data_IF_571521432994
#
_entry.id   IF_571521432994
#
_cell.length_a   1.000
_cell.length_b   1.000
_cell.length_c   1.000
_cell.angle_alpha   90.00
_cell.angle_beta   90.00
_cell.angle_gamma   90.00
#
_symmetry.space_group_name_H-M   'P 1'
#
loop_
_entity.id
_entity.type
_entity.pdbx_description
1 polymer ?
#
# COMPACT_ATOMS: atom_id res chain seq x y z
N UNK A 1 0.34 -28.66 -12.04
CA UNK A 1 1.26 -27.83 -12.42
C UNK A 1 1.22 -27.07 -10.89
N UNK A 2 2.72 -26.13 -10.49
CA UNK A 2 2.83 -25.61 -9.72
C UNK A 2 2.84 -24.39 -10.07
N UNK A 3 2.27 -23.61 -9.54
CA UNK A 3 2.09 -21.84 -10.25
C UNK A 3 3.78 -21.47 -10.56
N UNK A 4 3.94 -20.78 -11.40
CA UNK A 4 5.46 -19.73 -11.65
C UNK A 4 5.93 -19.13 -10.70
N UNK A 5 6.77 -19.36 -10.10
CA UNK A 5 7.35 -18.39 -8.70
C UNK A 5 7.94 -17.46 -9.94
N UNK A 6 7.53 -16.06 -9.36
CA UNK A 6 7.82 -14.56 -10.12
C UNK A 6 9.39 -13.70 -9.23
N UNK A 7 8.85 -13.74 -7.67
CA UNK A 7 9.56 -13.51 -6.62
C UNK A 7 9.85 -14.16 -5.88
N UNK A 8 11.05 -14.40 -4.95
CA UNK A 8 11.67 -15.13 -3.63
C UNK A 8 12.55 -14.47 -3.52
N UNK A 9 12.22 -14.13 -2.27
CA UNK A 9 13.29 -13.36 -1.28
C UNK A 9 13.19 -14.70 -0.15
N UNK A 10 15.05 -14.71 0.28
CA UNK A 10 14.82 -15.96 1.16
C UNK A 10 16.07 -15.03 2.12
N UNK A 11 15.70 -15.58 3.14
CA UNK A 11 16.19 -15.43 5.13
C UNK A 11 16.99 -13.79 4.96
N UNK A 12 16.36 -12.34 4.75
CA UNK A 12 16.72 -11.68 4.43
C UNK A 12 16.73 -10.84 5.78
N UNK A 13 17.94 -10.01 6.16
CA UNK A 13 18.23 -9.61 7.10
C UNK A 13 18.66 -7.90 7.07
N UNK A 14 17.85 -7.40 7.69
CA UNK A 14 18.04 -5.69 7.91
C UNK A 14 18.29 -5.39 9.29
N UNK A 15 19.42 -4.81 9.54
CA UNK A 15 19.99 -4.23 11.07
C UNK A 15 19.85 -2.50 11.00
N UNK A 16 19.82 -1.98 11.62
CA UNK A 16 19.67 -0.55 11.61
C UNK A 16 20.64 -0.57 13.33
N UNK A 17 21.41 0.80 13.44
CA UNK A 17 21.65 1.22 15.11
C UNK A 17 20.12 1.11 16.07
N UNK A 18 21.18 -0.14 16.80
CA UNK A 18 20.07 -0.71 17.97
C UNK A 18 18.85 -1.46 17.54
N UNK A 19 18.48 -1.75 16.66
CA UNK A 19 17.17 -2.57 16.04
C UNK A 19 17.03 -3.39 14.64
N UNK A 20 17.28 -4.43 15.12
CA UNK A 20 17.35 -5.72 14.00
C UNK A 20 16.00 -5.62 13.42
N UNK A 21 15.11 -4.84 12.36
CA UNK A 21 14.34 -4.50 11.37
C UNK A 21 13.68 -5.78 10.63
N UNK A 22 14.46 -6.79 10.28
CA UNK A 22 14.41 -7.85 9.56
C UNK A 22 15.29 -8.81 10.47
N UNK A 23 15.10 -9.95 10.58
CA UNK A 23 15.32 -10.90 10.99
C UNK A 23 15.14 -12.68 10.45
N UNK A 24 15.96 -12.80 9.04
CA UNK A 24 15.56 -14.43 8.53
C UNK A 24 14.14 -13.98 7.67
N UNK A 25 13.66 -13.11 7.37
CA UNK A 25 12.56 -12.90 6.33
C UNK A 25 12.43 -13.57 5.38
N UNK A 26 11.85 -14.58 4.69
CA UNK A 26 11.17 -14.90 3.60
C UNK A 26 9.52 -14.77 3.49
N UNK A 27 9.40 -14.75 1.50
CA UNK A 27 8.51 -14.32 1.15
C UNK A 27 8.78 -14.84 -0.32
N UNK A 28 7.51 -15.19 -1.04
CA UNK A 28 7.12 -15.92 -2.11
C UNK A 28 6.18 -15.38 -2.95
N UNK A 29 6.32 -14.56 -4.02
CA UNK A 29 5.22 -14.42 -4.76
C UNK A 29 4.95 -15.16 -6.06
N UNK A 30 3.89 -15.68 -6.28
CA UNK A 30 4.02 -16.59 -7.24
C UNK A 30 3.03 -15.36 -8.61
N UNK A 31 3.48 -16.03 -9.84
CA UNK A 31 2.64 -15.36 -10.85
C UNK A 31 0.93 -15.37 -10.99
N UNK A 32 0.51 -14.33 -11.20
CA UNK A 32 -1.07 -14.35 -11.08
C UNK A 32 -1.57 -14.69 -10.22
N UNK A 33 -1.00 -14.00 -8.75
CA UNK A 33 -1.49 -14.19 -7.40
C UNK A 33 -1.31 -12.91 -6.95
N UNK A 34 -2.35 -12.89 -5.70
CA UNK A 34 -2.55 -11.83 -4.74
C UNK A 34 -1.82 -12.25 -3.24
N UNK A 35 -0.79 -12.04 -2.82
CA UNK A 35 0.08 -12.13 -1.97
C UNK A 35 0.00 -11.26 -0.80
N UNK A 36 -0.73 -11.17 0.22
CA UNK A 36 -0.74 -10.36 1.01
C UNK A 36 0.22 -10.66 2.03
N UNK A 37 0.87 -9.20 2.58
CA UNK A 37 1.72 -9.34 3.90
C UNK A 37 1.44 -8.41 4.96
N UNK A 38 1.05 -8.99 5.85
CA UNK A 38 0.51 -8.49 7.38
C UNK A 38 1.01 -8.64 8.44
N UNK A 39 0.92 -7.71 9.21
CA UNK A 39 1.39 -7.77 10.91
C UNK A 39 1.30 -5.93 11.61
N UNK A 40 1.90 -5.94 12.33
CA UNK A 40 1.91 -4.75 13.51
C UNK A 40 2.28 -3.52 12.30
N UNK A 41 2.11 -2.30 13.42
CA UNK A 41 3.41 -1.13 12.42
C UNK A 41 4.11 -1.52 13.61
N UNK A 42 5.73 -1.80 12.72
CA UNK A 42 6.64 -1.97 13.32
C UNK A 42 7.69 -3.60 12.73
N UNK A 43 6.02 -4.14 12.25
CA UNK A 43 6.64 -5.38 12.07
C UNK A 43 8.19 -5.36 11.16
N UNK A 44 7.91 -5.02 10.20
CA UNK A 44 9.24 -5.01 9.37
C UNK A 44 8.75 -4.87 7.82
N UNK A 45 7.45 -5.05 7.83
CA UNK A 45 6.93 -4.78 6.42
C UNK A 45 7.44 -3.76 5.60
N UNK A 46 7.44 -3.14 5.67
CA UNK A 46 8.02 -2.00 4.68
C UNK A 46 9.36 -1.76 4.69
N UNK A 47 10.13 -2.25 5.62
CA UNK A 47 11.85 -2.24 5.57
C UNK A 47 11.87 -3.79 4.55
N UNK A 48 11.33 -4.41 4.25
CA UNK A 48 11.32 -5.81 3.82
C UNK A 48 11.05 -5.15 2.36
N UNK A 49 9.79 -4.49 1.94
CA UNK A 49 10.01 -3.75 0.75
C UNK A 49 10.75 -2.42 0.54
N UNK A 50 11.36 -2.08 0.67
CA UNK A 50 12.55 -0.93 0.75
C UNK A 50 13.99 -1.78 0.71
N UNK A 51 13.93 -2.85 0.98
CA UNK A 51 15.02 -3.61 0.23
C UNK A 51 14.89 -4.26 -0.76
N UNK A 52 13.15 -4.71 -1.19
CA UNK A 52 12.99 -5.43 -2.19
C UNK A 52 13.71 -4.41 -3.51
N UNK A 53 13.46 -3.40 -3.30
CA UNK A 53 13.43 -1.70 -4.38
C UNK A 53 14.43 -1.18 -3.77
N UNK A 54 15.81 -2.03 -3.46
CA UNK A 54 17.32 -1.03 -3.81
C UNK A 54 17.08 0.04 -2.32
N UNK A 55 16.40 0.56 -2.16
CA UNK A 55 16.47 1.81 -1.02
C UNK A 55 17.49 1.77 -0.03
N UNK A 56 17.01 0.23 0.61
CA UNK A 56 17.84 -0.08 1.68
C UNK A 56 18.71 -1.26 1.14
N UNK A 57 20.16 -1.37 1.42
CA UNK A 57 20.86 -2.72 1.39
C UNK A 57 20.46 -3.83 2.24
N UNK A 58 20.08 -4.66 1.84
CA UNK A 58 20.02 -5.89 2.66
C UNK A 58 21.54 -6.41 3.39
N UNK A 59 21.33 -6.95 4.72
CA UNK A 59 22.40 -7.57 5.20
C UNK A 59 22.96 -9.08 4.47
N UNK A 60 22.20 -9.33 4.88
CA UNK A 60 22.06 -11.41 4.66
C UNK A 60 20.41 -11.50 3.67
N UNK A 61 21.00 -12.63 2.96
CA UNK A 61 19.54 -13.39 2.37
C UNK A 61 19.33 -13.21 0.87
N UNK A 62 18.97 -13.56 0.06
CA UNK A 62 18.97 -13.42 -1.21
C UNK A 62 17.40 -12.65 -1.89
N UNK A 63 17.63 -11.99 -3.06
CA UNK A 63 16.40 -12.00 -3.97
C UNK A 63 16.38 -12.58 -4.84
N UNK A 64 15.38 -13.18 -5.80
CA UNK A 64 15.47 -13.71 -7.15
C UNK A 64 14.26 -13.15 -7.72
N UNK A 65 14.30 -12.68 -8.90
CA UNK A 65 13.07 -12.82 -9.55
C UNK A 65 12.91 -13.35 -10.72
N UNK A 66 12.15 -14.30 -11.39
CA UNK A 66 12.00 -15.42 -12.13
C UNK A 66 13.31 -15.70 -12.40
N UNK A 67 13.56 -16.46 -10.85
CA UNK A 67 15.06 -17.60 -10.65
C UNK A 67 16.35 -17.04 -11.08
N UNK A 68 16.39 -15.52 -11.13
CA UNK A 68 17.45 -14.84 -11.44
C UNK A 68 17.74 -14.01 -10.07
N UNK A 69 18.94 -14.02 -9.51
CA UNK A 69 19.43 -13.64 -8.22
C UNK A 69 19.39 -11.78 -9.03
N UNK A 70 18.84 -10.97 -7.99
CA UNK A 70 18.48 -9.10 -7.99
C UNK A 70 19.42 -8.66 -6.79
N UNK A 71 19.66 -7.58 -7.34
CA UNK A 71 20.59 -6.85 -6.15
C UNK A 71 20.43 -5.08 -6.89
N UNK A 72 19.11 -4.82 -6.69
CA UNK A 72 18.79 -3.28 -7.38
C UNK A 72 19.52 -2.55 -6.08
N UNK A 73 20.05 -1.40 -6.25
CA UNK A 73 21.07 -0.20 -6.16
C UNK A 73 20.35 0.81 -5.64
N UNK A 74 19.12 1.22 -6.37
CA UNK A 74 17.95 1.89 -6.17
C UNK A 74 16.26 1.92 -7.00
N UNK A 75 15.19 2.34 -6.54
CA UNK A 75 13.95 2.06 -7.37
C UNK A 75 13.67 2.02 -8.45
N UNK A 76 14.39 2.94 -9.21
CA UNK A 76 14.60 3.15 -10.95
C UNK A 76 15.17 1.58 -11.57
N UNK A 77 16.02 1.08 -10.81
CA UNK A 77 16.87 -0.36 -11.13
C UNK A 77 15.36 -1.24 -11.32
N UNK A 78 14.98 -1.40 -10.01
CA UNK A 78 13.99 -2.12 -9.38
C UNK A 78 12.62 -2.09 -10.49
N UNK A 79 12.00 -0.84 -10.74
CA UNK A 79 11.38 -0.64 -11.49
C UNK A 79 11.84 -0.58 -13.19
N UNK A 80 13.04 -1.10 -13.78
CA UNK A 80 13.54 -1.18 -15.05
C UNK A 80 13.37 -2.95 -15.29
N UNK A 81 13.19 -3.42 -13.92
CA UNK A 81 13.42 -5.04 -13.72
C UNK A 81 12.45 -5.43 -13.52
N UNK A 82 11.28 -4.68 -13.66
CA UNK A 82 9.21 -4.71 -13.80
C UNK A 82 9.14 -4.91 -12.34
N UNK A 83 9.24 -4.04 -10.94
CA UNK A 83 9.21 -4.14 -10.13
C UNK A 83 8.63 -2.70 -9.77
N UNK A 84 7.66 -2.37 -9.41
CA UNK A 84 6.61 -1.04 -9.31
C UNK A 84 6.03 -1.63 -7.71
N UNK A 85 5.48 -0.21 -7.10
CA UNK A 85 5.24 -0.02 -6.09
C UNK A 85 3.98 1.35 -5.89
N UNK A 86 2.69 1.31 -5.49
CA UNK A 86 1.96 2.10 -5.38
C UNK A 86 1.91 2.25 -3.59
N UNK A 87 3.14 3.57 -3.49
CA UNK A 87 3.19 3.81 -1.91
C UNK A 87 2.17 4.41 -1.46
N UNK A 88 1.74 4.42 -0.13
CA UNK A 88 0.83 5.16 1.31
C UNK A 88 0.92 6.70 0.84
N UNK A 89 2.22 7.33 0.93
CA UNK A 89 2.39 8.50 0.78
C UNK A 89 2.32 8.74 -0.92
N UNK A 90 1.30 9.87 -1.08
CA UNK A 90 1.23 10.39 -2.20
C UNK A 90 2.56 11.63 -2.63
N UNK A 91 3.81 11.06 -3.24
CA UNK A 91 4.69 11.48 -3.66
C UNK A 91 4.81 12.11 -4.68
N UNK A 92 3.43 13.40 -5.29
CA UNK A 92 3.46 13.96 -6.67
C UNK A 92 4.20 15.22 -6.09
N UNK A 93 4.25 15.56 -7.78
CA UNK A 93 4.52 17.00 -8.56
C UNK A 93 2.97 17.50 -8.27
N UNK A 94 2.75 18.16 -7.25
CA UNK A 94 0.82 18.44 -7.54
C UNK A 94 0.86 20.07 -8.38
N UNK A 95 1.86 20.72 -8.74
CA UNK A 95 2.11 21.51 -9.56
C UNK A 95 1.82 21.14 -11.08
N UNK A 96 2.51 19.97 -11.28
CA UNK A 96 2.32 19.71 -12.68
C UNK A 96 1.07 18.46 -12.96
N UNK A 97 0.89 18.28 -14.53
CA UNK A 97 -0.68 17.78 -14.67
C UNK A 97 -0.10 16.57 -14.41
N UNK A 98 -1.56 15.59 -14.72
CA UNK A 98 -1.69 13.91 -14.18
C UNK A 98 -0.28 13.24 -15.70
N UNK A 99 -0.83 13.60 -16.59
CA UNK A 99 -0.07 12.77 -17.59
C UNK A 99 1.66 13.02 -17.06
N UNK A 100 2.39 13.99 -16.66
CA UNK A 100 3.55 14.91 -16.12
C UNK A 100 4.22 13.99 -15.25
N UNK A 101 3.02 13.58 -14.30
CA UNK A 101 3.36 12.59 -12.93
C UNK A 101 3.96 11.13 -13.59
N UNK A 102 2.85 10.84 -14.30
CA UNK A 102 2.50 8.95 -14.93
C UNK A 102 4.00 9.16 -15.76
N UNK A 103 4.68 9.94 -16.34
CA UNK A 103 5.73 10.18 -17.31
C UNK A 103 6.92 10.26 -16.71
N UNK A 104 6.94 10.75 -15.28
CA UNK A 104 8.14 11.58 -14.98
C UNK A 104 8.88 10.74 -14.91
N UNK A 105 10.28 11.18 -15.64
CA UNK A 105 11.79 10.74 -15.57
C UNK A 105 11.73 10.00 -16.56
N UNK A 106 10.39 9.38 -17.71
CA UNK A 106 10.31 8.43 -18.95
C UNK A 106 9.57 8.94 -19.20
N UNK A 107 9.80 10.33 -20.28
CA UNK A 107 9.17 11.34 -21.01
C UNK A 107 8.99 10.77 -22.50
N UNK A 108 8.28 10.26 -23.19
CA UNK A 108 7.93 9.36 -24.69
C UNK A 108 8.73 10.99 -25.57
N UNK A 109 9.51 10.95 -25.88
CA UNK A 109 10.87 12.05 -27.01
C UNK A 109 10.45 11.74 -28.70
N UNK A 110 10.51 13.00 -28.93
CA UNK A 110 10.44 12.58 -30.49
C UNK A 110 12.08 12.85 -31.08
N UNK A 111 12.65 12.40 -31.62
CA UNK A 111 13.60 12.25 -32.15
C UNK A 111 14.82 12.70 -30.93
N UNK A 112 14.69 11.89 -30.00
CA UNK A 112 15.65 11.88 -28.64
C UNK A 112 15.96 13.45 -27.93
N UNK A 113 15.25 14.07 -28.51
CA UNK A 113 15.46 15.98 -27.83
C UNK A 113 14.25 16.56 -27.25
N UNK A 114 13.10 16.19 -27.79
CA UNK A 114 11.87 17.04 -27.42
C UNK A 114 10.65 15.71 -27.13
N UNK A 115 10.01 16.58 -25.79
CA UNK A 115 8.95 15.73 -25.32
C UNK A 115 8.09 15.83 -26.07
N UNK A 116 7.31 14.59 -26.23
CA UNK A 116 6.09 13.84 -27.33
C UNK A 116 4.71 14.37 -26.31
N UNK A 117 4.69 15.36 -26.50
CA UNK A 117 3.19 15.45 -25.32
C UNK A 117 1.66 15.00 -25.91
N UNK A 118 2.41 14.85 -27.27
CA UNK A 118 1.36 13.79 -28.22
C UNK A 118 1.00 12.53 -27.83
N UNK A 119 2.12 12.00 -27.71
CA UNK A 119 2.13 10.22 -27.77
C UNK A 119 1.96 10.20 -25.86
N UNK A 120 2.83 11.15 -25.33
CA UNK A 120 1.96 11.36 -23.83
C UNK A 120 0.63 10.99 -23.31
N UNK A 121 -0.32 11.99 -24.40
CA UNK A 121 -1.68 12.21 -23.77
C UNK A 121 -1.99 11.08 -24.54
N UNK A 122 -2.10 10.15 -25.57
CA UNK A 122 -2.60 9.33 -26.06
C UNK A 122 -2.30 8.32 -25.38
N UNK A 123 -1.34 7.77 -24.58
CA UNK A 123 -0.54 6.60 -23.90
C UNK A 123 -1.55 6.89 -22.19
N UNK A 124 -1.44 7.96 -21.75
CA UNK A 124 -2.10 8.42 -20.43
C UNK A 124 -3.69 7.59 -20.68
N UNK A 125 -4.20 8.24 -22.06
CA UNK A 125 -5.61 7.81 -22.31
C UNK A 125 -5.84 6.27 -21.97
N UNK A 126 -5.01 6.05 -22.73
CA UNK A 126 -5.30 4.04 -23.34
C UNK A 126 -4.81 3.47 -21.70
N UNK A 127 -4.37 3.75 -20.85
CA UNK A 127 -4.05 3.70 -19.67
C UNK A 127 -5.33 3.93 -18.73
N UNK A 128 -5.98 4.93 -18.96
CA UNK A 128 -7.03 5.31 -18.53
C UNK A 128 -8.30 4.56 -18.80
N UNK A 129 -8.32 4.26 -19.75
CA UNK A 129 -9.79 3.77 -20.38
C UNK A 129 -9.49 2.06 -20.41
N UNK A 130 -7.89 1.74 -19.98
CA UNK A 130 -7.96 0.05 -19.58
C UNK A 130 -8.55 0.13 -18.13
N UNK A 131 -7.94 0.86 -17.48
CA UNK A 131 -8.19 1.02 -15.99
C UNK A 131 -9.71 1.40 -15.38
N UNK A 132 -10.42 2.13 -16.70
CA UNK A 132 -11.60 2.67 -16.01
C UNK A 132 -11.37 3.51 -15.00
N UNK A 133 -10.62 4.56 -15.33
CA UNK A 133 -10.31 6.32 -14.39
C UNK A 133 -10.88 7.05 -15.71
N UNK A 134 -11.36 7.72 -14.90
CA UNK A 134 -12.18 9.38 -15.35
C UNK A 134 -11.69 10.17 -14.88
N UNK A 135 -10.78 10.44 -15.31
CA UNK A 135 -9.03 11.68 -15.28
C UNK A 135 -8.62 12.96 -16.35
N UNK A 136 -9.08 13.58 -16.67
CA UNK A 136 -8.90 14.40 -17.01
C UNK A 136 -6.49 14.40 -17.50
N UNK A 137 -6.45 13.94 -18.11
CA UNK A 137 -4.62 14.02 -18.32
C UNK A 137 -4.00 15.08 -18.08
N UNK A 138 -4.57 16.13 -18.67
CA UNK A 138 -4.02 17.53 -18.88
C UNK A 138 -4.32 18.53 -17.21
N UNK A 139 -5.33 17.57 -16.47
CA UNK A 139 -5.75 18.19 -14.99
C UNK A 139 -4.10 18.60 -13.84
N UNK A 140 -4.46 19.65 -13.17
CA UNK A 140 -3.13 19.73 -12.68
C UNK A 140 -3.41 19.11 -11.42
N UNK A 141 -2.79 18.02 -10.80
CA UNK A 141 -2.56 17.44 -9.50
C UNK A 141 -3.33 18.03 -8.27
N UNK A 142 -2.71 19.19 -7.99
CA UNK A 142 -3.15 19.90 -7.02
C UNK A 142 -4.59 20.65 -6.69
N UNK A 143 -4.96 20.13 -8.28
CA UNK A 143 -6.62 20.32 -7.97
C UNK A 143 -7.59 19.35 -7.80
N UNK A 144 -7.43 18.07 -7.14
CA UNK A 144 -7.73 17.27 -7.49
C UNK A 144 -8.14 16.56 -6.11
N UNK A 145 -9.21 15.39 -5.14
CA UNK A 145 -9.21 14.90 -4.45
C UNK A 145 -8.08 13.71 -4.41
N UNK A 146 -7.81 13.65 -3.12
CA UNK A 146 -6.84 12.89 -2.90
C UNK A 146 -7.09 11.45 -3.52
N UNK A 147 -8.18 11.07 -3.30
CA UNK A 147 -8.62 9.19 -3.71
C UNK A 147 -8.72 9.40 -5.48
N UNK A 148 -8.74 10.36 -6.68
CA UNK A 148 -8.15 10.66 -7.71
C UNK A 148 -7.12 10.59 -8.31
N UNK A 149 -6.20 11.35 -7.14
CA UNK A 149 -4.33 11.30 -6.83
C UNK A 149 -4.02 9.48 -6.34
N UNK A 150 -5.05 8.97 -5.49
CA UNK A 150 -4.37 7.76 -5.42
C UNK A 150 -4.50 6.51 -6.85
N UNK A 151 -5.52 6.87 -7.49
CA UNK A 151 -5.68 6.40 -8.47
C UNK A 151 -5.02 6.73 -9.83
N UNK A 152 -3.71 8.00 -10.10
CA UNK A 152 -3.19 8.15 -11.01
C UNK A 152 -2.04 7.58 -10.62
N UNK A 153 -1.44 7.48 -8.90
CA UNK A 153 -0.31 6.74 -8.37
C UNK A 153 -0.54 5.24 -9.08
N UNK A 154 -2.09 4.58 -8.72
CA UNK A 154 -1.82 3.10 -9.81
C UNK A 154 -2.01 3.15 -11.33
N UNK A 155 -2.31 4.09 -11.82
CA UNK A 155 -2.08 4.10 -13.53
C UNK A 155 -0.29 4.28 -13.43
N UNK A 156 0.43 5.04 -13.06
CA UNK A 156 1.46 5.22 -12.72
C UNK A 156 2.04 3.99 -12.31
N UNK A 157 1.62 3.19 -11.58
CA UNK A 157 2.36 1.81 -11.11
C UNK A 157 2.21 1.07 -12.51
N UNK A 158 1.20 0.62 -13.10
CA UNK A 158 0.59 -0.17 -14.29
C UNK A 158 1.35 0.65 -15.47
N UNK A 159 1.85 1.58 -16.02
CA UNK A 159 2.20 2.11 -16.74
C UNK A 159 3.68 1.93 -17.21
N UNK A 160 4.37 1.14 -16.07
CA UNK A 160 5.57 0.57 -16.27
C UNK A 160 5.51 -1.12 -16.48
N UNK A 161 4.50 -1.72 -16.75
CA UNK A 161 4.10 -2.81 -17.14
C UNK A 161 4.82 -3.92 -16.22
N UNK A 162 4.83 -3.65 -15.48
CA UNK A 162 5.43 -4.45 -13.95
C UNK A 162 4.94 -6.24 -14.17
N UNK A 163 5.93 -7.08 -13.77
CA UNK A 163 5.57 -8.29 -13.65
C UNK A 163 4.95 -8.67 -12.01
N UNK A 164 6.02 -7.69 -10.89
CA UNK A 164 5.56 -7.39 -9.86
C UNK A 164 4.89 -5.95 -9.07
N UNK A 165 3.63 -5.90 -8.73
CA UNK A 165 3.50 -4.84 -8.49
C UNK A 165 3.08 -4.63 -6.96
N UNK A 166 3.91 -3.91 -5.85
CA UNK A 166 3.55 -3.83 -4.34
C UNK A 166 2.41 -2.81 -3.96
N UNK A 167 1.09 -3.01 -3.71
CA UNK A 167 -0.04 -2.02 -2.88
C UNK A 167 0.62 -1.92 -1.43
N UNK A 168 1.20 -0.82 -1.09
CA UNK A 168 1.20 -0.62 0.29
C UNK A 168 0.27 0.41 0.99
N UNK A 169 -0.82 -0.05 1.94
CA UNK A 169 -1.91 0.31 1.98
C UNK A 169 -2.91 1.01 1.28
N UNK A 170 -2.77 1.00 -0.06
CA UNK A 170 -4.04 1.71 -1.50
C UNK A 170 -5.19 2.27 -0.84
N UNK A 171 -6.01 1.22 0.10
CA UNK A 171 -7.62 1.96 0.88
C UNK A 171 -7.33 3.10 1.62
N UNK A 172 -6.38 3.28 2.21
CA UNK A 172 -6.82 4.44 3.51
C UNK A 172 -7.22 5.96 3.05
N UNK A 173 -7.18 6.23 1.94
CA UNK A 173 -7.92 7.54 1.72
C UNK A 173 -8.91 7.07 0.30
N UNK A 174 -9.76 6.38 0.49
CA UNK A 174 -10.37 5.50 -0.97
C UNK A 174 -11.98 5.34 -0.36
N UNK A 175 -12.88 5.80 -0.50
CA UNK A 175 -14.56 5.34 -0.34
C UNK A 175 -14.45 3.86 -0.61
N UNK A 176 -15.45 3.47 -0.44
CA UNK A 176 -15.90 1.47 -0.67
C UNK A 176 -15.76 1.24 -2.15
N UNK A 177 -16.79 2.33 -2.68
CA UNK A 177 -16.56 2.08 -4.52
C UNK A 177 -15.36 2.31 -4.89
N UNK A 178 -14.31 3.04 -4.55
CA UNK A 178 -13.35 3.42 -5.02
C UNK A 178 -12.31 2.10 -4.60
N UNK A 179 -12.75 1.35 -3.36
CA UNK A 179 -12.27 0.34 -3.25
C UNK A 179 -12.67 -0.94 -3.93
N UNK A 180 -14.04 -1.23 -4.26
CA UNK A 180 -14.37 -1.95 -5.57
C UNK A 180 -13.53 -2.08 -6.71
N UNK A 181 -13.89 -0.85 -6.93
CA UNK A 181 -12.76 -0.37 -8.23
C UNK A 181 -11.23 -0.85 -8.50
N UNK A 182 -10.86 -0.62 -7.34
CA UNK A 182 -9.06 -0.78 -7.12
C UNK A 182 -9.58 -2.31 -7.25
N UNK A 183 -9.92 -3.49 -6.64
CA UNK A 183 -9.90 -4.81 -6.35
C UNK A 183 -10.52 -5.24 -8.10
N UNK A 184 -10.79 -4.39 -8.91
CA UNK A 184 -11.54 -4.99 -10.21
C UNK A 184 -9.92 -4.94 -10.99
N UNK A 185 -9.43 -3.40 -11.05
CA UNK A 185 -8.05 -3.74 -11.14
C UNK A 185 -6.61 -4.34 -11.14
N UNK A 186 -6.97 -4.56 -9.54
CA UNK A 186 -5.98 -5.97 -9.17
C UNK A 186 -6.03 -7.20 -9.72
N UNK A 187 -7.45 -7.41 -9.80
CA UNK A 187 -7.76 -8.65 -10.76
C UNK A 187 -7.03 -8.81 -11.83
N UNK A 188 -7.99 -7.87 -12.69
CA UNK A 188 -7.11 -7.66 -14.04
C UNK A 188 -5.66 -7.54 -14.28
N UNK A 189 -4.73 -7.51 -13.70
CA UNK A 189 -3.68 -7.64 -13.07
C UNK A 189 -2.77 -8.75 -12.86
N UNK A 190 -3.64 -9.28 -12.11
CA UNK A 190 -3.67 -10.79 -11.75
C UNK A 190 -3.93 -11.86 -12.72
N UNK A 191 -4.81 -11.56 -13.44
CA UNK A 191 -5.37 -12.49 -14.54
C UNK A 191 -4.49 -12.32 -15.84
N UNK A 192 -3.67 -10.98 -16.19
CA UNK A 192 -2.35 -10.99 -17.14
C UNK A 192 -1.39 -11.90 -16.36
N UNK A 193 -1.15 -12.14 -15.15
CA UNK A 193 -0.06 -12.70 -14.71
C UNK A 193 1.29 -12.03 -13.66
N UNK A 194 0.16 -10.62 -13.53
CA UNK A 194 1.21 -9.97 -12.24
C UNK A 194 1.31 -10.71 -11.39
N UNK A 195 2.35 -10.48 -10.38
CA UNK A 195 2.30 -11.34 -8.82
C UNK A 195 2.05 -9.54 -8.07
N UNK A 196 1.23 -9.49 -7.20
CA UNK A 196 0.66 -8.55 -6.79
C UNK A 196 1.37 -8.87 -5.25
N UNK A 197 1.76 -8.07 -4.54
CA UNK A 197 1.79 -7.90 -2.83
C UNK A 197 1.04 -6.75 -2.37
N UNK A 198 0.31 -7.26 -1.85
CA UNK A 198 -0.70 -6.61 -1.18
C UNK A 198 -0.45 -6.13 0.50
N UNK A 199 -0.45 -4.77 0.91
CA UNK A 199 -0.01 -4.74 2.32
C UNK A 199 -1.35 -3.75 2.78
N UNK A 200 -2.01 -4.30 3.59
CA UNK A 200 -3.05 -3.49 4.07
C UNK A 200 -3.20 -4.10 5.88
N UNK A 201 -3.84 -3.16 6.88
CA UNK A 201 -4.15 -3.54 7.71
C UNK A 201 -5.95 -4.04 8.42
N UNK A 202 -6.25 -3.86 6.77
CA UNK A 202 -7.96 -4.35 7.12
C UNK A 202 -8.10 -5.72 6.87
N UNK A 203 -8.25 -6.48 7.40
CA UNK A 203 -8.09 -7.87 7.69
C UNK A 203 -9.60 -7.97 6.44
N UNK A 204 -11.02 -7.60 6.42
CA UNK A 204 -11.70 -7.91 5.80
C UNK A 204 -11.62 -7.85 3.93
N UNK A 205 -10.40 -7.04 3.40
CA UNK A 205 -9.83 -6.44 2.64
C UNK A 205 -8.65 -8.04 1.90
N UNK A 206 -8.47 -8.29 2.94
CA UNK A 206 -6.82 -9.58 2.71
C UNK A 206 -7.37 -10.73 2.57
N UNK A 207 -8.84 -11.05 3.38
CA UNK A 207 -9.71 -12.34 3.48
C UNK A 207 -10.17 -12.24 2.04
N UNK A 208 -10.74 -11.05 1.26
CA UNK A 208 -11.15 -10.80 0.25
C UNK A 208 -10.63 -11.23 -1.11
N UNK A 209 -9.46 -10.40 -1.20
CA UNK A 209 -8.63 -10.44 -2.20
C UNK A 209 -7.33 -11.16 -2.17
N UNK A 210 -6.73 -12.02 -1.27
CA UNK A 210 -5.67 -12.61 -1.34
C UNK A 210 -5.81 -14.01 -1.73
N UNK A 211 -4.61 -14.65 -2.33
CA UNK A 211 -4.53 -15.86 -2.29
C UNK A 211 -4.00 -16.47 -1.27
N UNK A 212 -2.74 -16.06 -0.94
CA UNK A 212 -1.87 -16.38 0.01
C UNK A 212 -1.52 -14.97 1.13
N UNK A 213 -1.40 -15.02 2.49
CA UNK A 213 -1.52 -14.45 3.42
C UNK A 213 0.42 -15.03 4.44
N UNK A 214 1.19 -13.49 3.99
CA UNK A 214 2.31 -14.43 5.10
C UNK A 214 2.17 -12.73 5.84
N UNK A 215 2.46 -13.73 7.62
CA UNK A 215 1.96 -12.63 8.73
C UNK A 215 3.43 -12.83 9.15
N UNK A 216 3.89 -11.37 9.49
CA UNK A 216 5.21 -10.92 9.92
C UNK A 216 4.66 -10.27 11.26
N UNK A 217 6.31 -10.49 12.54
CA UNK A 217 6.01 -10.06 14.19
C UNK A 217 7.36 -9.64 14.36
N UNK A 218 7.91 -8.31 14.97
CA UNK A 218 9.05 -7.71 15.13
C UNK A 218 10.06 -8.15 14.51
N UNK A 219 10.17 -8.09 13.08
CA UNK A 219 11.38 -8.33 12.31
C UNK A 219 11.40 -9.61 11.88
N UNK A 220 9.98 -10.60 11.77
CA UNK A 220 10.56 -11.74 12.04
C UNK A 220 9.28 -12.60 11.17
N UNK A 221 9.62 -13.38 10.26
CA UNK A 221 8.10 -14.38 9.70
C UNK A 221 7.82 -15.07 10.51
N UNK A 222 6.30 -15.01 10.78
CA UNK A 222 6.08 -16.09 11.80
C UNK A 222 4.91 -17.03 10.47
N UNK A 223 4.22 -16.76 9.82
CA UNK A 223 3.48 -18.25 9.09
C UNK A 223 3.42 -17.50 7.68
N UNK A 224 3.29 -18.22 6.33
CA UNK A 224 2.84 -18.12 5.43
C UNK A 224 1.69 -19.08 5.31
N UNK A 225 0.36 -18.88 5.10
CA UNK A 225 -0.53 -19.88 4.81
C UNK A 225 -1.90 -19.33 3.48
N UNK A 226 -2.48 -20.25 2.74
CA UNK A 226 -3.56 -19.95 2.11
C UNK A 226 -4.57 -19.13 2.56
N UNK A 227 -4.98 -17.91 2.11
CA UNK A 227 -6.24 -17.05 2.37
C UNK A 227 -7.50 -17.80 2.84
N UNK A 228 -8.11 -19.17 2.19
CA UNK A 228 -9.17 -19.45 2.77
C UNK A 228 -8.94 -20.49 3.82
N UNK A 229 -7.68 -20.35 4.48
CA UNK A 229 -7.58 -21.28 6.11
C UNK A 229 -7.37 -20.02 6.97
N UNK A 230 -7.58 -18.82 6.54
CA UNK A 230 -7.60 -17.84 7.38
C UNK A 230 -8.97 -17.60 7.49
N UNK A 231 -9.23 -17.09 9.35
CA UNK A 231 -10.09 -16.38 9.78
C UNK A 231 -9.36 -15.22 10.21
N UNK A 232 -10.29 -13.80 11.04
CA UNK A 232 -9.64 -13.00 11.28
C UNK A 232 -9.19 -12.71 12.26
N UNK A 233 -9.80 -13.88 13.54
CA UNK A 233 -8.79 -13.81 14.82
C UNK A 233 -7.89 -15.29 14.64
N UNK A 234 -7.55 -16.01 13.69
CA UNK A 234 -6.60 -16.64 13.62
C UNK A 234 -5.43 -15.29 13.25
N UNK A 235 -5.40 -14.83 12.18
CA UNK A 235 -4.58 -13.68 11.80
C UNK A 235 -4.32 -12.44 12.93
N UNK A 236 -5.47 -12.50 13.61
CA UNK A 236 -5.12 -11.82 15.19
C UNK A 236 -4.20 -12.27 15.72
N UNK A 237 -4.41 -13.60 16.19
CA UNK A 237 -3.29 -14.62 16.79
C UNK A 237 -2.00 -14.48 16.26
N UNK A 238 -1.67 -14.42 14.63
CA UNK A 238 -0.36 -14.89 14.36
C UNK A 238 -0.09 -13.39 14.72
N UNK A 239 -0.68 -12.02 14.34
CA UNK A 239 0.04 -10.88 14.64
C UNK A 239 0.39 -10.44 15.59
N UNK A 240 -0.81 -10.63 16.59
CA UNK A 240 -0.47 -10.28 17.97
C UNK A 240 0.08 -11.73 19.04
N UNK A 241 0.62 -12.62 18.85
CA UNK A 241 1.08 -13.48 19.39
C UNK A 241 0.10 -14.41 20.41
N UNK A 242 -0.52 -13.85 21.28
CA UNK A 242 -1.75 -14.31 22.30
C UNK A 242 -3.23 -14.06 21.76
N UNK A 243 -3.92 -14.44 22.51
CA UNK A 243 -5.51 -14.57 22.14
C UNK A 243 -6.06 -13.37 22.67
N UNK A 244 -6.57 -12.62 21.67
CA UNK A 244 -7.29 -11.36 22.13
C UNK A 244 -8.48 -11.70 23.14
N UNK A 245 -8.53 -12.02 24.42
CA UNK A 245 -9.84 -12.92 25.22
C UNK A 245 -10.53 -11.28 25.42
N UNK A 246 -10.25 -10.32 25.10
CA UNK A 246 -11.28 -9.11 25.59
C UNK A 246 -10.54 -7.80 24.02
N UNK A 247 -11.51 -7.97 23.17
CA UNK A 247 -11.31 -6.75 22.01
C UNK A 247 -11.50 -5.16 22.87
N UNK A 248 -12.51 -5.30 23.85
CA UNK A 248 -13.22 -4.27 24.35
C UNK A 248 -12.81 -4.14 26.06
N UNK A 249 -12.38 -3.52 26.97
CA UNK A 249 -12.28 -3.63 28.27
C UNK A 249 -13.28 -3.01 28.87
N UNK A 250 -13.93 -3.84 30.45
CA UNK A 250 -15.42 -3.76 30.54
C UNK A 250 -15.25 -2.14 31.39
N UNK A 251 -15.51 -1.23 30.98
CA UNK A 251 -16.09 0.34 31.53
C UNK A 251 -15.98 -0.15 33.22
N UNK A 252 -14.97 0.44 33.40
CA UNK A 252 -15.10 0.03 35.34
C UNK A 252 -14.58 1.92 35.43
N UNK A 253 -15.04 3.02 34.93
CA UNK A 253 -14.44 4.48 35.38
C UNK A 253 -15.58 4.84 35.56
N UNK A 254 -16.26 5.37 36.99
CA UNK A 254 -17.35 6.74 36.56
C UNK A 254 -16.90 8.34 36.24
N UNK A 255 -17.47 8.35 35.34
CA UNK A 255 -17.30 10.00 34.86
C UNK A 255 -17.74 10.89 36.29
N UNK A 256 -16.16 11.71 36.37
CA UNK A 256 -16.17 12.44 37.48
C UNK A 256 -16.80 14.12 37.11
N UNK A 257 -16.28 15.13 37.57
CA UNK A 257 -16.54 16.67 37.05
C UNK A 257 -16.28 16.50 36.15
N UNK A 258 -16.93 17.74 35.16
CA UNK A 258 -16.65 18.10 34.41
C UNK A 258 -15.42 19.00 33.85
N UNK A 259 -14.53 18.25 32.74
CA UNK A 259 -12.86 18.28 32.87
C UNK A 259 -13.24 19.51 32.10
N UNK A 260 -13.30 19.67 30.46
CA UNK A 260 -13.77 20.69 29.34
C UNK A 260 -15.28 21.08 28.90
N UNK A 261 -15.17 21.76 29.33
CA UNK A 261 -16.72 21.87 28.28
C UNK A 261 -16.65 23.32 27.27
N UNK A 262 -17.10 22.71 25.98
CA UNK A 262 -17.23 23.76 24.78
C UNK A 262 -18.65 24.09 24.28
N UNK A 263 -18.97 25.61 24.30
CA UNK A 263 -20.22 25.70 23.88
C UNK A 263 -19.89 26.49 22.40
N UNK A 264 -21.33 26.29 21.64
CA UNK A 264 -21.54 27.27 20.23
C UNK A 264 -19.88 27.18 19.43
N UNK A 265 -19.44 26.71 19.68
CA UNK A 265 -18.08 26.73 18.76
C UNK A 265 -18.03 26.49 17.15
N UNK A 266 -17.87 27.54 16.85
CA UNK A 266 -18.31 27.89 14.75
C UNK A 266 -16.66 28.29 14.61
N UNK A 267 -16.52 27.56 13.38
CA UNK A 267 -15.10 28.21 12.59
C UNK A 267 -15.07 29.19 11.66
N UNK A 268 -14.36 30.51 11.44
CA UNK A 268 -14.56 31.35 10.95
C UNK A 268 -14.87 31.07 9.11
N UNK A 269 -13.63 29.91 8.88
CA UNK A 269 -14.00 29.34 7.53
C UNK A 269 -14.10 27.65 7.15
N UNK A 270 -14.66 27.11 8.07
CA UNK A 270 -14.70 25.61 8.11
C UNK A 270 -16.30 25.45 8.01
N UNK A 271 -16.48 23.66 7.80
CA UNK A 271 -17.94 23.64 8.47
C UNK A 271 -18.35 23.51 9.83
N UNK A 272 -17.36 23.16 10.50
CA UNK A 272 -17.90 23.48 11.58
C UNK A 272 -18.68 24.67 12.64
N UNK A 273 -19.78 24.35 12.88
CA UNK A 273 -20.97 25.63 13.04
C UNK A 273 -21.57 24.71 14.52
N UNK A 274 -21.96 25.70 15.14
CA UNK A 274 -22.26 25.43 16.69
C UNK A 274 -22.25 24.29 17.43
N UNK A 275 -21.05 23.87 17.30
CA UNK A 275 -20.77 22.88 18.31
C UNK A 275 -20.21 22.55 19.51
N UNK A 276 -20.93 22.05 20.46
CA UNK A 276 -21.17 21.86 22.08
C UNK A 276 -20.95 20.90 22.27
N UNK A 277 -20.03 20.29 23.40
CA UNK A 277 -19.93 19.36 24.33
C UNK A 277 -19.01 19.41 25.43
N UNK A 278 -19.56 18.26 26.67
CA UNK A 278 -18.80 18.15 27.67
C UNK A 278 -17.61 17.03 27.82
N UNK A 279 -16.56 17.03 28.28
CA UNK A 279 -15.44 16.08 28.87
C UNK A 279 -15.51 16.15 30.38
N UNK A 280 -15.89 15.10 30.90
CA UNK A 280 -15.44 14.71 32.45
C UNK A 280 -14.36 13.83 32.68
N UNK A 281 -13.87 14.31 33.86
CA UNK A 281 -12.58 13.66 34.22
C UNK A 281 -13.00 12.05 34.84
N UNK A 282 -12.08 11.10 33.60
CA UNK A 282 -12.02 9.73 33.97
C UNK A 282 -13.03 9.30 32.80
N UNK A 283 -13.93 10.23 31.36
CA UNK A 283 -14.63 9.88 30.61
C UNK A 283 -13.39 9.87 29.41
N UNK A 284 -14.22 9.03 28.17
CA UNK A 284 -13.60 9.44 26.90
C UNK A 284 -14.87 9.04 26.24
N UNK A 285 -14.90 10.57 25.53
CA UNK A 285 -15.57 10.97 24.70
C UNK A 285 -15.62 10.42 22.86
N UNK A 286 -16.41 10.42 22.75
CA UNK A 286 -15.98 9.95 20.74
C UNK A 286 -16.52 11.20 20.15
N UNK A 287 -16.27 11.89 19.11
CA UNK A 287 -16.39 13.20 18.41
C UNK A 287 -16.70 12.55 17.08
N UNK A 288 -17.60 12.08 16.43
CA UNK A 288 -17.71 11.44 14.92
C UNK A 288 -18.39 13.10 13.73
#
# INVERSE_FOLDING_TARGET
MGQEVLLQMTDICKEFPGVKALDHVSLTVKKGTVHALMGENGAGKSTLMKCLFGIYSKDAGKIELEGKEVNFKNSREALNNGVAMVHQELNQALKRNVMDNIWLGRYPMTAGIMVNEHKMLEDTNKIFEELGIAVDPKRIMSTMPVSQRQMVEIAKAVSYNSKIIVFDEPTSSLTEEEVEHLFKIINMLRDRGCGIIYISHKMAEILRIADEVTVMRDGTWIATEPAQNLTTDKIIKLMVGRELTNQFPPKTNKPGEVALEVENLSARYSLLQDVSFKARKGEIVGLA
#
